data_IF_893829963868
#
_entry.id   IF_893829963868
#
_cell.length_a   1.000
_cell.length_b   1.000
_cell.length_c   1.000
_cell.angle_alpha   90.00
_cell.angle_beta   90.00
_cell.angle_gamma   90.00
#
_symmetry.space_group_name_H-M   'P 1'
#
loop_
_entity.id
_entity.type
_entity.pdbx_description
1 polymer ?
#
# COMPACT_ATOMS: atom_id res chain seq x y z
N UNK A 1 20.99 17.95 -33.11
CA UNK A 1 20.95 16.73 -32.40
C UNK A 1 19.12 17.01 -33.13
N UNK A 2 19.28 15.73 -33.63
CA UNK A 2 17.36 15.60 -34.45
C UNK A 2 16.49 15.22 -33.56
N UNK A 3 15.39 15.23 -32.99
CA UNK A 3 13.98 14.48 -32.61
C UNK A 3 13.50 13.92 -33.73
N UNK A 4 13.93 12.42 -33.41
CA UNK A 4 12.80 11.41 -34.16
C UNK A 4 11.68 10.91 -33.67
N UNK A 5 10.72 11.47 -34.34
CA UNK A 5 9.67 11.12 -33.47
C UNK A 5 9.05 9.53 -34.21
N UNK A 6 9.43 8.37 -33.08
CA UNK A 6 8.80 7.29 -33.38
C UNK A 6 7.61 6.84 -33.45
N UNK A 7 6.83 6.50 -34.83
CA UNK A 7 5.71 6.16 -34.58
C UNK A 7 5.68 4.45 -34.33
N UNK A 8 4.93 4.05 -33.76
CA UNK A 8 4.42 2.55 -33.18
C UNK A 8 3.45 2.05 -33.93
N UNK A 9 3.84 1.41 -34.96
CA UNK A 9 2.76 1.11 -36.62
C UNK A 9 2.35 -0.30 -35.77
N UNK A 10 2.32 -0.82 -34.88
CA UNK A 10 1.65 -2.09 -34.56
C UNK A 10 -0.23 -1.71 -34.15
N UNK A 11 -0.60 -2.18 -34.99
CA UNK A 11 -1.87 -2.97 -34.80
C UNK A 11 -2.33 -4.10 -34.33
N UNK A 12 -1.87 -4.29 -33.28
CA UNK A 12 -2.67 -5.53 -32.70
C UNK A 12 -4.05 -6.32 -33.23
N UNK A 13 -3.53 -7.33 -34.04
CA UNK A 13 -4.85 -8.39 -34.72
C UNK A 13 -5.64 -8.96 -33.67
N UNK A 14 -5.63 -8.50 -32.74
CA UNK A 14 -6.45 -9.08 -31.20
C UNK A 14 -7.93 -8.60 -31.64
N UNK A 15 -9.07 -9.49 -32.45
CA UNK A 15 -10.39 -8.78 -32.21
C UNK A 15 -10.58 -8.68 -30.70
N UNK A 16 -11.31 -7.15 -30.62
CA UNK A 16 -11.44 -6.47 -29.35
C UNK A 16 -12.73 -7.27 -28.72
N UNK A 17 -12.42 -7.79 -27.46
CA UNK A 17 -12.66 -8.61 -27.14
C UNK A 17 -14.44 -8.56 -26.77
N UNK A 18 -14.50 -7.28 -26.83
CA UNK A 18 -16.27 -6.83 -26.75
C UNK A 18 -16.61 -6.80 -28.01
N UNK A 19 -16.02 -6.32 -29.20
CA UNK A 19 -16.85 -6.87 -30.25
C UNK A 19 -16.85 -8.62 -31.15
N UNK A 20 -15.63 -9.11 -30.09
CA UNK A 20 -16.11 -10.97 -30.27
C UNK A 20 -17.74 -11.29 -29.50
N UNK A 21 -17.49 -10.28 -28.28
CA UNK A 21 -19.10 -10.59 -27.65
C UNK A 21 -20.34 -10.44 -28.09
N UNK A 22 -19.98 -9.00 -29.29
CA UNK A 22 -21.43 -8.30 -29.65
C UNK A 22 -21.64 -9.56 -31.39
N UNK A 23 -20.54 -10.20 -31.51
CA UNK A 23 -21.12 -11.00 -32.71
C UNK A 23 -21.62 -12.24 -32.35
N UNK A 24 -21.04 -12.75 -30.83
CA UNK A 24 -21.74 -14.35 -30.21
C UNK A 24 -23.12 -13.56 -29.44
N UNK A 25 -23.48 -12.34 -29.58
CA UNK A 25 -24.99 -12.41 -29.24
C UNK A 25 -25.65 -13.02 -30.27
N UNK A 26 -26.82 -14.32 -29.83
CA UNK A 26 -27.61 -14.59 -30.87
C UNK A 26 -28.92 -13.49 -30.64
N UNK A 27 -29.50 -12.89 -31.76
CA UNK A 27 -30.88 -12.52 -31.99
C UNK A 27 -32.00 -13.01 -31.04
N UNK A 28 -32.50 -12.90 -29.92
CA UNK A 28 -33.42 -13.53 -29.36
C UNK A 28 -35.20 -13.06 -30.65
N UNK A 29 -35.63 -14.17 -30.36
CA UNK A 29 -36.95 -14.60 -31.26
C UNK A 29 -37.79 -13.09 -30.52
N UNK A 30 -38.26 -12.77 -31.82
CA UNK A 30 -39.17 -11.66 -31.39
C UNK A 30 -40.26 -11.37 -30.64
N UNK A 31 -40.63 -10.23 -29.30
CA UNK A 31 -41.56 -10.63 -28.15
C UNK A 31 -42.45 -10.68 -29.24
N UNK A 32 -43.00 -10.28 -30.02
CA UNK A 32 -44.16 -10.23 -30.72
C UNK A 32 -44.55 -11.52 -31.44
N UNK A 33 -45.72 -12.13 -31.66
CA UNK A 33 -45.84 -13.43 -31.89
C UNK A 33 -46.44 -12.78 -33.35
N UNK A 34 -46.96 -11.53 -33.73
CA UNK A 34 -47.74 -11.24 -35.05
C UNK A 34 -46.72 -9.99 -35.62
N UNK A 35 -46.56 -9.28 -36.43
CA UNK A 35 -46.05 -7.78 -37.13
C UNK A 35 -47.18 -7.03 -36.51
N UNK A 36 -46.95 -5.64 -35.89
CA UNK A 36 -47.63 -4.91 -35.63
C UNK A 36 -48.53 -4.49 -36.70
N UNK A 37 -49.76 -4.46 -36.83
CA UNK A 37 -50.24 -3.95 -38.16
C UNK A 37 -50.22 -2.57 -38.21
N UNK A 38 -49.70 -2.29 -39.48
CA UNK A 38 -49.07 -1.22 -40.45
C UNK A 38 -50.66 0.12 -40.21
N UNK A 39 -50.07 1.38 -38.92
CA UNK A 39 -51.23 2.09 -38.70
C UNK A 39 -50.04 3.17 -38.26
N UNK A 40 -50.33 4.17 -38.92
CA UNK A 40 -49.89 5.68 -38.54
C UNK A 40 -49.45 5.88 -36.83
N UNK A 41 -48.50 5.86 -36.32
CA UNK A 41 -47.42 6.45 -34.96
C UNK A 41 -49.04 7.76 -34.58
N UNK A 42 -49.56 8.36 -35.10
CA UNK A 42 -50.51 8.95 -34.75
C UNK A 42 -51.37 8.13 -34.22
N UNK A 43 -52.34 7.28 -34.76
CA UNK A 43 -53.51 6.83 -35.01
C UNK A 43 -53.25 5.45 -33.80
N UNK A 44 -51.78 5.15 -33.04
CA UNK A 44 -51.70 4.38 -31.90
C UNK A 44 -51.35 5.10 -30.68
N UNK A 45 -51.19 6.50 -31.08
CA UNK A 45 -51.16 7.42 -29.56
C UNK A 45 -52.31 7.92 -29.16
N UNK A 46 -53.52 8.20 -30.12
CA UNK A 46 -54.74 9.06 -29.89
C UNK A 46 -55.92 7.60 -29.67
N UNK A 47 -55.83 6.23 -30.20
CA UNK A 47 -56.24 5.40 -30.14
C UNK A 47 -56.77 4.90 -28.09
N UNK A 48 -58.03 5.60 -28.07
CA UNK A 48 -58.50 5.20 -26.35
C UNK A 48 -58.74 3.53 -27.06
N UNK A 49 -58.27 2.59 -26.55
CA UNK A 49 -58.18 1.38 -26.53
C UNK A 49 -59.55 0.68 -26.45
N UNK A 50 -60.06 0.62 -27.72
CA UNK A 50 -61.36 -0.53 -28.48
C UNK A 50 -61.09 -1.43 -27.88
N UNK A 51 -62.42 -2.26 -26.93
CA UNK A 51 -61.92 -3.46 -26.65
C UNK A 51 -61.92 -4.27 -27.90
N UNK A 52 -60.72 -4.60 -28.21
CA UNK A 52 -60.22 -5.57 -29.22
C UNK A 52 -59.47 -6.85 -28.62
N UNK A 53 -60.05 -7.96 -28.16
CA UNK A 53 -59.53 -9.03 -27.83
C UNK A 53 -58.33 -9.54 -28.85
N UNK A 54 -57.11 -8.80 -29.13
CA UNK A 54 -55.84 -9.43 -29.29
C UNK A 54 -55.15 -9.28 -28.25
N UNK A 55 -55.57 -10.03 -28.15
CA UNK A 55 -54.33 -10.59 -26.68
C UNK A 55 -52.79 -10.83 -28.00
N UNK A 56 -51.90 -9.62 -28.10
CA UNK A 56 -50.28 -9.86 -27.98
C UNK A 56 -50.17 -10.37 -26.58
N UNK A 57 -50.50 -11.08 -25.95
CA UNK A 57 -50.37 -11.80 -24.74
C UNK A 57 -49.03 -12.41 -25.09
N UNK A 58 -47.98 -11.24 -24.38
CA UNK A 58 -46.37 -11.93 -23.80
C UNK A 58 -46.86 -12.99 -23.15
N UNK A 59 -45.91 -13.60 -23.98
CA UNK A 59 -45.61 -15.28 -22.99
C UNK A 59 -45.69 -14.71 -21.61
N UNK A 60 -46.54 -15.40 -20.90
CA UNK A 60 -46.32 -15.37 -19.42
C UNK A 60 -44.93 -15.81 -18.83
N UNK A 61 -44.67 -17.39 -19.37
CA UNK A 61 -43.77 -17.46 -19.06
C UNK A 61 -42.26 -17.18 -19.45
N UNK A 62 -42.27 -16.53 -20.69
CA UNK A 62 -41.18 -15.49 -20.56
C UNK A 62 -41.24 -14.11 -20.49
N UNK A 63 -42.21 -13.83 -19.86
CA UNK A 63 -42.39 -12.56 -18.94
C UNK A 63 -41.95 -13.02 -17.44
N UNK A 64 -42.34 -14.26 -16.84
CA UNK A 64 -41.47 -14.79 -15.32
C UNK A 64 -40.29 -14.74 -15.82
N UNK A 65 -39.72 -15.69 -16.87
CA UNK A 65 -38.28 -15.38 -16.88
C UNK A 65 -37.54 -14.35 -17.01
N UNK A 66 -37.80 -13.01 -17.18
CA UNK A 66 -38.01 -11.97 -17.70
C UNK A 66 -37.81 -11.14 -16.22
N UNK A 67 -38.64 -11.24 -15.11
CA UNK A 67 -39.17 -10.86 -13.77
C UNK A 67 -37.61 -11.63 -12.84
N UNK A 68 -38.06 -12.88 -12.56
CA UNK A 68 -36.54 -13.06 -12.55
C UNK A 68 -35.23 -12.87 -12.61
N UNK A 69 -35.04 -12.65 -14.14
CA UNK A 69 -33.66 -12.71 -14.22
C UNK A 69 -33.77 -10.82 -13.95
N UNK A 70 -34.17 -9.94 -14.02
CA UNK A 70 -34.12 -9.01 -13.55
C UNK A 70 -33.97 -8.68 -11.66
N UNK A 71 -34.77 -9.96 -11.55
CA UNK A 71 -34.84 -9.51 -9.60
C UNK A 71 -33.09 -10.33 -9.31
N UNK A 72 -32.85 -11.45 -9.96
CA UNK A 72 -31.10 -11.59 -9.84
C UNK A 72 -30.30 -10.78 -10.03
N UNK A 73 -30.33 -10.17 -11.69
CA UNK A 73 -29.34 -9.00 -11.69
C UNK A 73 -29.88 -7.78 -10.42
N UNK A 74 -30.84 -7.36 -9.95
CA UNK A 74 -30.81 -6.51 -8.58
C UNK A 74 -29.91 -6.96 -7.58
N UNK A 75 -30.69 -8.36 -7.14
CA UNK A 75 -29.76 -9.23 -5.70
C UNK A 75 -27.87 -8.87 -6.19
N UNK A 76 -27.30 -9.05 -7.18
CA UNK A 76 -26.21 -9.06 -7.71
C UNK A 76 -25.48 -7.51 -7.64
N UNK A 77 -26.30 -6.61 -8.23
CA UNK A 77 -26.34 -5.04 -8.24
C UNK A 77 -25.93 -4.78 -6.86
N UNK A 78 -26.87 -5.25 -5.65
CA UNK A 78 -26.32 -4.95 -4.50
C UNK A 78 -25.23 -5.84 -3.35
N UNK A 79 -25.10 -6.63 -3.98
CA UNK A 79 -23.50 -7.28 -3.53
C UNK A 79 -22.53 -6.77 -4.46
N UNK A 80 -22.39 -6.29 -5.36
CA UNK A 80 -21.27 -5.08 -5.89
C UNK A 80 -21.49 -3.96 -5.08
N UNK A 81 -22.12 -3.05 -4.80
CA UNK A 81 -22.72 -2.03 -4.16
C UNK A 81 -22.03 -2.32 -2.81
N UNK A 82 -22.31 -3.29 -1.73
CA UNK A 82 -21.71 -3.43 -0.89
C UNK A 82 -20.09 -3.87 -0.86
N UNK A 83 -19.72 -4.36 -1.86
CA UNK A 83 -18.48 -4.75 -2.08
C UNK A 83 -17.67 -3.26 -2.48
N UNK A 84 -17.97 -2.49 -2.89
CA UNK A 84 -17.46 -0.96 -3.38
C UNK A 84 -17.57 -0.18 -2.23
N UNK A 85 -18.49 -0.26 -0.97
CA UNK A 85 -18.05 0.27 0.13
C UNK A 85 -17.24 -0.10 1.04
N UNK A 86 -16.88 -1.52 0.92
CA UNK A 86 -16.34 -2.41 1.80
C UNK A 86 -14.47 -1.94 0.95
N UNK A 87 -14.56 -2.13 -0.12
CA UNK A 87 -13.02 -1.81 -0.41
C UNK A 87 -13.39 -0.02 -0.29
N UNK A 88 -13.44 0.89 -0.50
CA UNK A 88 -13.40 2.00 0.14
C UNK A 88 -13.01 2.13 1.31
N UNK A 89 -13.80 1.60 2.35
CA UNK A 89 -13.47 1.62 3.72
C UNK A 89 -11.60 0.72 3.66
N UNK A 90 -11.68 0.30 3.15
CA UNK A 90 -10.15 -0.75 3.47
C UNK A 90 -8.98 0.09 2.75
N UNK A 91 -9.56 0.71 1.68
CA UNK A 91 -8.65 1.60 1.05
C UNK A 91 -8.37 3.12 1.83
N UNK A 92 -9.22 3.64 2.50
CA UNK A 92 -8.85 4.83 3.16
C UNK A 92 -8.23 4.12 4.83
N UNK A 93 -8.18 2.85 5.48
CA UNK A 93 -7.52 2.10 6.22
C UNK A 93 -6.39 1.91 5.83
N UNK A 94 -6.09 1.30 4.84
CA UNK A 94 -4.53 1.40 4.24
C UNK A 94 -3.81 2.54 4.38
N UNK A 95 -4.44 3.65 3.36
CA UNK A 95 -3.84 4.98 3.14
C UNK A 95 -3.48 5.83 4.59
N UNK A 96 -4.29 5.22 5.72
CA UNK A 96 -3.90 5.54 6.82
C UNK A 96 -3.07 5.28 7.88
N UNK A 97 -2.66 4.05 7.77
CA UNK A 97 -1.65 2.90 8.06
C UNK A 97 -0.39 3.48 7.12
N UNK A 98 -0.44 3.62 6.24
CA UNK A 98 0.97 4.16 5.22
C UNK A 98 1.24 5.25 5.60
N UNK A 99 0.35 6.08 5.99
CA UNK A 99 0.71 7.60 6.61
C UNK A 99 1.21 7.33 7.96
N UNK A 100 1.01 6.53 8.83
CA UNK A 100 1.02 6.57 9.93
C UNK A 100 2.66 5.66 9.89
N UNK A 101 2.93 4.82 9.16
CA UNK A 101 3.99 4.01 8.69
C UNK A 101 5.24 5.15 7.94
N UNK A 102 4.95 5.71 7.40
CA UNK A 102 5.97 7.18 6.70
C UNK A 102 5.99 8.10 7.89
N UNK A 103 5.13 9.09 8.71
CA UNK A 103 5.45 9.42 9.43
C UNK A 103 6.40 8.47 10.73
N UNK A 104 6.25 7.56 10.80
CA UNK A 104 6.86 6.97 12.03
C UNK A 104 8.31 6.66 11.37
N UNK A 105 8.70 6.47 10.07
CA UNK A 105 10.38 6.25 9.90
C UNK A 105 10.59 7.39 9.13
N UNK A 106 10.02 8.47 8.69
CA UNK A 106 10.29 9.87 8.94
C UNK A 106 11.49 10.53 10.14
N UNK A 107 10.55 9.99 11.66
CA UNK A 107 11.28 10.25 12.60
C UNK A 107 12.57 9.49 13.18
N UNK A 108 11.75 7.89 12.78
CA UNK A 108 13.55 7.17 13.07
C UNK A 108 14.92 7.69 12.32
N UNK A 109 14.13 8.29 10.69
CA UNK A 109 15.10 8.72 10.01
C UNK A 109 16.08 9.57 10.63
N UNK A 110 15.09 10.84 11.13
CA UNK A 110 15.39 11.53 11.78
C UNK A 110 16.58 11.61 13.03
N UNK A 111 16.22 10.93 14.12
CA UNK A 111 16.83 10.42 14.73
C UNK A 111 18.26 9.75 14.77
N UNK A 112 18.05 8.67 13.48
CA UNK A 112 19.53 8.12 13.12
C UNK A 112 20.47 9.18 12.55
N UNK A 113 19.96 10.19 12.01
CA UNK A 113 20.55 11.35 11.23
C UNK A 113 21.66 12.05 12.78
N UNK A 114 20.89 12.19 13.44
CA UNK A 114 21.65 12.78 14.76
C UNK A 114 22.29 12.40 15.64
N UNK A 115 22.02 11.05 15.52
CA UNK A 115 22.87 9.91 16.08
C UNK A 115 24.16 9.63 15.43
N UNK A 116 24.11 9.91 14.14
CA UNK A 116 25.24 9.85 12.85
C UNK A 116 25.99 11.28 13.53
N UNK A 117 25.70 12.31 13.25
CA UNK A 117 26.08 13.64 13.62
C UNK A 117 27.08 13.49 15.00
N UNK A 118 26.32 12.86 15.92
CA UNK A 118 26.88 12.56 17.20
C UNK A 118 28.66 11.40 17.56
N UNK A 119 28.74 10.54 16.50
CA UNK A 119 29.47 9.95 16.20
C UNK A 119 30.36 10.15 15.73
N UNK A 120 30.25 10.92 14.42
CA UNK A 120 31.37 11.90 14.09
C UNK A 120 31.72 12.88 15.25
N UNK A 121 31.48 13.56 16.08
CA UNK A 121 32.02 14.57 16.92
C UNK A 121 32.72 13.47 18.10
N UNK A 122 32.15 12.47 18.65
CA UNK A 122 32.83 11.70 19.32
C UNK A 122 34.44 11.10 18.55
N UNK A 123 34.09 10.66 17.38
CA UNK A 123 34.98 10.35 16.37
C UNK A 123 35.88 11.43 16.29
N UNK A 124 35.90 13.08 16.45
CA UNK A 124 36.67 13.95 16.16
C UNK A 124 37.63 14.24 17.48
N UNK A 125 36.63 14.22 18.67
CA UNK A 125 37.33 14.40 19.63
C UNK A 125 38.12 12.86 20.18
N UNK A 126 37.47 12.07 20.20
CA UNK A 126 38.53 10.88 20.46
C UNK A 126 40.17 10.82 19.73
N UNK A 127 40.21 11.65 18.43
CA UNK A 127 41.37 11.73 17.91
C UNK A 127 41.96 13.24 18.39
N UNK A 128 41.54 14.05 18.68
CA UNK A 128 42.00 15.12 19.51
C UNK A 128 42.75 14.88 20.79
N UNK A 129 41.88 13.90 21.72
CA UNK A 129 42.33 13.41 22.93
C UNK A 129 43.70 12.36 22.79
N UNK A 130 43.32 11.89 21.50
CA UNK A 130 45.14 10.72 21.00
C UNK A 130 46.02 11.74 20.58
N UNK A 131 46.04 12.83 20.01
CA UNK A 131 46.94 13.35 19.74
C UNK A 131 47.48 14.35 20.69
N UNK A 132 46.59 14.75 22.26
CA UNK A 132 47.08 15.87 22.99
C UNK A 132 48.04 14.32 23.75
N UNK A 133 47.45 12.87 23.97
CA UNK A 133 47.76 11.92 24.65
C UNK A 133 49.40 11.86 24.47
N UNK A 134 49.64 12.11 22.78
CA UNK A 134 50.62 11.91 21.89
C UNK A 134 52.05 12.61 22.43
N UNK A 135 51.34 13.77 22.50
CA UNK A 135 52.09 15.33 22.64
C UNK A 135 52.39 14.93 24.14
N UNK A 136 51.65 14.59 25.21
CA UNK A 136 52.52 14.99 26.59
C UNK A 136 53.18 13.56 26.76
N UNK A 137 53.26 12.17 25.83
CA UNK A 137 54.05 11.12 26.18
C UNK A 137 55.27 11.67 25.28
N UNK A 138 55.25 12.59 24.25
CA UNK A 138 56.30 13.33 23.63
C UNK A 138 57.29 14.33 24.38
N UNK A 139 56.62 14.68 25.40
CA UNK A 139 56.88 15.68 26.38
C UNK A 139 57.49 15.05 27.69
N UNK A 140 57.21 14.47 28.11
CA UNK A 140 57.17 13.24 29.31
C UNK A 140 58.82 12.54 28.72
N UNK A 141 58.49 12.14 27.73
CA UNK A 141 59.89 11.42 27.23
C UNK A 141 61.07 12.29 26.89
N UNK A 142 61.06 13.69 26.23
CA UNK A 142 61.78 14.95 26.26
C UNK A 142 62.50 15.42 27.96
N UNK A 143 61.46 15.53 28.94
CA UNK A 143 62.02 15.34 30.32
C UNK A 143 62.78 14.50 30.65
N UNK A 144 62.16 12.92 30.65
CA UNK A 144 63.53 11.96 30.70
C UNK A 144 65.00 12.56 30.03
N UNK A 145 64.96 12.68 29.14
CA UNK A 145 65.96 12.63 28.42
C UNK A 145 66.97 14.41 28.78
N UNK A 146 66.33 15.83 28.45
CA UNK A 146 67.01 16.73 28.53
C UNK A 146 66.86 17.69 29.84
N UNK A 147 65.74 17.18 30.91
CA UNK A 147 64.89 17.36 31.87
C UNK A 147 65.60 18.28 33.01
N UNK A 148 65.30 18.49 33.92
CA UNK A 148 66.51 18.55 35.13
C UNK A 148 65.99 17.23 35.89
N UNK A 149 67.07 16.86 36.91
CA UNK A 149 66.95 15.72 37.70
C UNK A 149 65.74 15.64 38.46
N UNK A 150 65.34 16.57 39.13
CA UNK A 150 64.45 16.55 40.38
C UNK A 150 62.66 16.32 38.88
N UNK A 151 62.54 16.30 37.60
CA UNK A 151 61.87 16.22 36.87
C UNK A 151 61.97 14.82 36.23
N UNK A 152 62.85 14.40 36.48
CA UNK A 152 63.18 13.07 35.54
C UNK A 152 62.67 11.42 36.54
N UNK A 153 62.72 11.92 37.84
CA UNK A 153 62.25 10.97 39.00
C UNK A 153 60.77 11.03 38.94
N UNK A 154 59.83 12.25 38.50
CA UNK A 154 58.47 12.17 38.72
C UNK A 154 57.87 12.00 37.39
N UNK A 155 58.36 12.20 36.53
CA UNK A 155 57.30 12.06 35.13
C UNK A 155 57.03 10.47 34.94
N UNK A 156 55.98 10.07 34.66
CA UNK A 156 55.40 8.86 34.12
C UNK A 156 54.76 8.87 32.87
N UNK A 157 55.01 8.37 31.19
CA UNK A 157 54.51 8.69 30.40
C UNK A 157 52.57 8.01 30.72
N UNK A 158 51.75 7.99 29.65
CA UNK A 158 50.30 8.07 30.07
C UNK A 158 49.88 6.51 28.86
N UNK A 159 50.42 5.37 29.78
CA UNK A 159 49.94 4.40 28.93
C UNK A 159 48.21 4.50 28.55
N UNK A 160 48.39 4.24 27.41
CA UNK A 160 46.82 3.94 26.19
C UNK A 160 46.92 2.79 26.82
N UNK A 161 45.55 2.29 27.61
CA UNK A 161 45.00 0.70 27.70
C UNK A 161 44.32 0.98 26.42
N UNK A 162 44.74 0.04 25.43
CA UNK A 162 44.11 -0.49 24.04
C UNK A 162 43.02 -1.60 24.76
N UNK A 163 41.72 -0.65 25.00
CA UNK A 163 40.49 -1.43 25.56
C UNK A 163 39.78 -1.21 24.23
N UNK A 164 40.65 -2.21 22.89
CA UNK A 164 39.20 -2.50 22.17
C UNK A 164 38.19 -3.99 22.99
N UNK A 165 37.33 -2.62 23.49
CA UNK A 165 36.07 -3.15 23.99
C UNK A 165 35.14 -2.94 23.16
N UNK A 166 34.69 -4.53 22.17
CA UNK A 166 33.76 -4.44 21.70
C UNK A 166 32.63 -3.95 22.18
N UNK A 167 32.17 -2.93 22.34
CA UNK A 167 30.41 -2.34 22.46
C UNK A 167 29.60 -3.19 21.40
N UNK A 168 29.32 -4.68 22.32
CA UNK A 168 28.36 -5.57 21.76
C UNK A 168 27.06 -5.31 22.86
N UNK A 169 26.51 -4.10 21.68
CA UNK A 169 24.87 -4.16 22.02
C UNK A 169 24.17 -5.17 21.94
N UNK A 170 24.50 -5.43 23.33
CA UNK A 170 23.13 -6.77 23.86
C UNK A 170 21.43 -6.23 23.80
N UNK A 171 21.38 -6.24 22.72
CA UNK A 171 19.89 -6.03 22.31
C UNK A 171 18.91 -7.36 22.97
N UNK A 172 19.09 -7.89 23.99
CA UNK A 172 18.15 -8.55 24.44
C UNK A 172 17.21 -8.20 24.89
N UNK A 173 15.84 -7.73 24.67
CA UNK A 173 14.75 -7.91 25.61
C UNK A 173 13.53 -7.25 25.02
N UNK A 174 13.08 -7.90 23.41
CA UNK A 174 11.74 -7.91 23.01
C UNK A 174 11.05 -8.56 22.44
N UNK A 175 11.46 -9.84 22.59
CA UNK A 175 10.77 -11.35 21.93
C UNK A 175 9.59 -11.89 23.42
N UNK A 176 8.80 -11.13 23.55
CA UNK A 176 7.92 -12.00 24.40
C UNK A 176 6.63 -11.25 24.45
N UNK A 177 5.69 -11.07 23.36
CA UNK A 177 4.12 -11.43 23.61
C UNK A 177 3.39 -10.93 22.36
N UNK A 178 3.43 -12.74 21.09
CA UNK A 178 2.97 -12.96 20.22
C UNK A 178 2.11 -14.12 20.38
N UNK A 179 1.31 -14.13 21.71
CA UNK A 179 0.34 -14.79 21.83
C UNK A 179 -0.85 -14.41 22.94
N UNK A 180 -1.99 -13.57 22.36
CA UNK A 180 -3.06 -13.42 22.55
C UNK A 180 -3.63 -13.02 21.16
N UNK A 181 -4.27 -14.26 21.27
CA UNK A 181 -5.90 -14.16 20.32
C UNK A 181 -6.44 -15.46 20.97
N UNK A 182 -7.49 -15.01 21.68
CA UNK A 182 -9.06 -15.55 21.79
C UNK A 182 -10.22 -15.23 22.55
N UNK A 183 -11.54 -14.71 22.33
CA UNK A 183 -12.04 -14.57 23.10
C UNK A 183 -13.10 -15.33 23.40
N UNK A 184 -13.00 -15.72 24.68
CA UNK A 184 -14.04 -17.79 25.17
C UNK A 184 -15.25 -16.07 25.02
N UNK A 185 -16.11 -16.84 24.68
CA UNK A 185 -17.60 -16.89 24.84
C UNK A 185 -18.22 -17.90 25.82
N UNK A 186 -18.96 -17.27 26.35
CA UNK A 186 -19.67 -17.87 27.56
C UNK A 186 -20.77 -17.63 27.21
N UNK A 187 -21.88 -19.07 26.85
CA UNK A 187 -23.06 -18.78 26.50
C UNK A 187 -23.34 -19.40 28.20
N UNK A 188 -24.45 -18.77 29.02
CA UNK A 188 -25.16 -19.32 30.12
C UNK A 188 -26.48 -19.07 30.55
N UNK A 189 -27.85 -19.53 29.71
CA UNK A 189 -28.62 -19.55 30.21
C UNK A 189 -28.63 -19.82 31.60
N UNK A 190 -29.53 -18.90 32.50
CA UNK A 190 -30.97 -18.99 33.19
C UNK A 190 -31.71 -17.91 33.39
#
# INVERSE_FOLDING_TARGET
>A
MADEITTVSERSEVADPVLEKLKSLKISTPILTSPPAEGSLTDILVRKPSSSSVSSIVNPKVLLELFSMYRDWQEEKEDIEDKIEVADALAVKLLQRFNYSVSAMKTSSQHLSEVHALQVEIGELKGRLTEVISNCDALCRRISVEGPESLRSSVKPFAVGTADQEFQSSSSDLQRDLNRSLPSAETKLD
#
